data_IF_410259358500
#
_entry.id   IF_410259358500
#
_cell.length_a   1.000
_cell.length_b   1.000
_cell.length_c   1.000
_cell.angle_alpha   90.00
_cell.angle_beta   90.00
_cell.angle_gamma   90.00
#
_symmetry.space_group_name_H-M   'P 1'
#
loop_
_entity.id
_entity.type
_entity.pdbx_description
1 polymer ?
#
# COMPACT_ATOMS: atom_id res chain seq x y z
N UNK A 1 -73.18 -12.28 -11.64
CA UNK A 1 -71.76 -11.10 -11.37
C UNK A 1 -71.06 -11.73 -10.01
N UNK A 2 -70.23 -12.76 -10.12
CA UNK A 2 -69.38 -12.82 -8.61
C UNK A 2 -68.37 -11.62 -8.93
N UNK A 3 -67.94 -11.11 -7.38
CA UNK A 3 -66.73 -10.71 -7.45
C UNK A 3 -66.29 -10.46 -6.15
N UNK A 4 -65.19 -11.19 -5.90
CA UNK A 4 -64.59 -11.47 -4.60
C UNK A 4 -63.57 -10.37 -4.32
N UNK A 5 -64.02 -10.10 -2.47
CA UNK A 5 -62.85 -8.75 -1.73
C UNK A 5 -62.24 -9.40 -0.99
N UNK A 6 -60.93 -8.71 -2.13
CA UNK A 6 -59.41 -9.20 -1.90
C UNK A 6 -58.94 -8.81 -0.18
N UNK A 7 -58.67 -9.78 0.30
CA UNK A 7 -58.02 -9.80 1.74
C UNK A 7 -56.64 -9.29 1.64
N UNK A 8 -56.60 -8.43 2.90
CA UNK A 8 -55.51 -8.06 3.59
C UNK A 8 -54.29 -8.77 3.71
N UNK A 9 -52.98 -8.78 3.20
CA UNK A 9 -52.35 -9.48 3.98
C UNK A 9 -50.74 -9.01 3.10
N UNK A 10 -49.72 -8.12 4.08
CA UNK A 10 -48.92 -8.42 4.71
C UNK A 10 -47.94 -9.05 4.01
N UNK A 11 -46.78 -8.54 3.64
CA UNK A 11 -45.44 -8.28 3.89
C UNK A 11 -44.85 -6.98 3.31
N UNK A 12 -44.41 -6.36 4.72
CA UNK A 12 -43.30 -5.45 4.30
C UNK A 12 -41.92 -5.39 3.70
N UNK A 13 -41.43 -5.87 3.11
CA UNK A 13 -39.99 -6.01 2.90
C UNK A 13 -39.01 -5.34 3.35
N UNK A 14 -38.13 -5.59 3.96
CA UNK A 14 -37.03 -5.39 5.15
C UNK A 14 -36.46 -4.45 3.94
N UNK A 15 -36.35 -3.15 4.26
CA UNK A 15 -35.05 -2.40 4.14
C UNK A 15 -34.03 -3.14 4.66
N UNK A 16 -33.26 -4.08 4.28
CA UNK A 16 -32.07 -4.70 5.05
C UNK A 16 -31.23 -3.77 3.77
N UNK A 17 -30.73 -2.48 3.29
CA UNK A 17 -30.23 -1.92 3.06
C UNK A 17 -28.87 -1.85 3.98
N UNK A 18 -27.92 -2.81 3.82
CA UNK A 18 -26.71 -3.15 3.87
C UNK A 18 -25.56 -2.23 4.38
N UNK A 19 -25.56 -1.03 4.97
CA UNK A 19 -25.13 -0.23 5.51
C UNK A 19 -23.67 -1.15 5.62
N UNK A 20 -22.60 -1.36 4.38
CA UNK A 20 -21.63 -2.02 4.69
C UNK A 20 -20.84 -0.63 5.61
N UNK A 21 -20.44 -1.05 6.97
CA UNK A 21 -19.70 -0.27 8.13
C UNK A 21 -18.15 -0.12 7.50
N UNK A 22 -18.18 0.88 7.07
CA UNK A 22 -16.42 1.46 6.32
C UNK A 22 -15.68 0.86 7.82
N UNK A 23 -14.99 0.36 7.97
CA UNK A 23 -14.67 -0.33 8.86
C UNK A 23 -13.27 0.63 9.27
N UNK A 24 -12.88 1.83 10.33
CA UNK A 24 -11.86 2.44 10.17
C UNK A 24 -10.67 2.16 10.42
N UNK A 25 -9.71 1.31 9.65
CA UNK A 25 -8.60 0.72 10.00
C UNK A 25 -7.97 2.20 10.54
N UNK A 26 -7.24 1.56 11.75
CA UNK A 26 -5.90 2.50 12.34
C UNK A 26 -4.22 2.05 12.11
N UNK A 27 -3.57 2.80 12.33
CA UNK A 27 -2.07 2.55 11.86
C UNK A 27 -1.06 2.75 13.78
N UNK A 28 -1.12 1.67 13.96
CA UNK A 28 -1.10 1.86 15.74
C UNK A 28 0.89 1.57 15.33
N UNK A 29 2.11 2.30 16.01
CA UNK A 29 1.18 3.77 17.04
C UNK A 29 1.24 5.12 16.27
N UNK A 30 0.31 5.81 16.32
CA UNK A 30 0.17 6.93 15.71
C UNK A 30 1.26 8.29 15.94
N UNK A 31 1.45 9.42 15.20
CA UNK A 31 2.36 9.94 15.07
C UNK A 31 3.73 9.51 15.54
N UNK A 32 4.21 8.44 14.75
CA UNK A 32 5.11 7.99 15.69
C UNK A 32 6.32 7.87 14.09
N UNK A 33 7.54 8.28 14.24
CA UNK A 33 8.45 8.02 13.32
C UNK A 33 8.92 6.60 13.30
N UNK A 34 9.36 6.21 12.18
CA UNK A 34 9.55 4.66 11.46
C UNK A 34 10.58 4.66 10.57
N UNK A 35 10.88 3.62 10.82
CA UNK A 35 12.27 3.22 9.87
C UNK A 35 12.19 1.93 9.40
N UNK A 36 11.16 2.00 8.01
CA UNK A 36 10.96 0.31 7.53
C UNK A 36 12.07 -0.44 6.32
N UNK A 37 13.29 -0.90 7.11
CA UNK A 37 14.27 -2.04 6.10
C UNK A 37 13.65 -3.20 5.43
N UNK A 38 14.49 -2.97 4.47
CA UNK A 38 13.91 -4.97 3.66
C UNK A 38 14.63 -4.81 2.10
N UNK A 39 14.16 -5.60 1.28
CA UNK A 39 14.50 -5.89 0.34
C UNK A 39 13.52 -5.42 -0.89
N UNK A 40 14.19 -4.91 -2.16
CA UNK A 40 13.02 -4.89 -2.83
C UNK A 40 13.69 -5.45 -4.72
N UNK A 41 13.17 -6.25 -5.54
CA UNK A 41 13.58 -6.50 -6.45
C UNK A 41 12.43 -5.84 -7.55
N UNK A 42 13.36 -4.69 -8.79
CA UNK A 42 12.92 -4.16 -9.58
C UNK A 42 13.46 -4.27 -11.23
N UNK A 43 12.52 -4.75 -11.84
CA UNK A 43 13.00 -4.83 -13.27
C UNK A 43 13.02 -3.31 -14.29
N UNK A 44 13.93 -2.91 -14.64
CA UNK A 44 14.18 -1.55 -15.34
C UNK A 44 13.97 -2.29 -16.51
N UNK A 45 12.81 -2.41 -17.18
CA UNK A 45 11.94 -2.16 -18.40
C UNK A 45 12.44 -3.72 -19.19
N UNK A 46 13.59 -3.66 -20.21
CA UNK A 46 14.01 -4.68 -20.64
C UNK A 46 15.62 -5.09 -19.72
N UNK A 47 16.20 -4.21 -18.30
CA UNK A 47 17.18 -5.05 -18.17
C UNK A 47 16.64 -6.57 -17.24
N UNK A 48 17.61 -6.87 -16.82
CA UNK A 48 17.68 -7.81 -15.73
C UNK A 48 17.21 -7.35 -14.24
N UNK A 49 16.26 -8.30 -13.34
CA UNK A 49 16.14 -7.64 -12.31
C UNK A 49 17.12 -7.14 -11.61
N UNK A 50 17.07 -6.26 -11.05
CA UNK A 50 17.89 -5.26 -9.69
C UNK A 50 17.42 -5.29 -8.45
N UNK A 51 18.15 -6.38 -7.61
CA UNK A 51 17.85 -6.44 -5.92
C UNK A 51 18.63 -5.41 -5.55
N UNK A 52 17.71 -4.72 -4.24
CA UNK A 52 18.61 -3.45 -3.38
C UNK A 52 17.74 -4.25 -2.10
N UNK A 53 18.55 -3.05 -1.34
CA UNK A 53 18.53 -3.03 0.15
C UNK A 53 17.42 -1.84 0.55
N UNK A 54 16.67 -1.46 1.06
CA UNK A 54 15.67 -0.51 0.84
C UNK A 54 15.14 0.00 2.46
N UNK A 55 15.40 0.80 2.84
CA UNK A 55 14.98 1.96 3.80
C UNK A 55 14.02 2.97 3.99
N UNK A 56 12.66 2.62 4.12
CA UNK A 56 11.44 3.98 3.94
C UNK A 56 11.49 4.26 5.25
N UNK A 57 11.32 6.08 5.05
CA UNK A 57 12.06 6.81 6.96
C UNK A 57 10.47 7.52 6.81
N UNK A 58 9.92 7.68 7.47
CA UNK A 58 8.37 8.16 7.32
C UNK A 58 7.88 8.31 9.27
N UNK A 59 6.85 8.99 9.39
CA UNK A 59 6.01 8.98 10.57
C UNK A 59 4.49 8.15 10.04
N UNK A 60 3.69 7.81 10.96
CA UNK A 60 2.00 7.22 11.07
C UNK A 60 1.36 8.78 11.11
N UNK A 61 0.76 9.03 11.17
CA UNK A 61 -0.42 9.89 10.72
C UNK A 61 -1.47 9.73 11.73
N UNK A 62 -2.58 10.21 12.29
CA UNK A 62 -3.52 10.05 13.62
C UNK A 62 -4.93 9.27 12.68
N UNK A 63 -4.31 8.45 11.94
CA UNK A 63 -5.78 7.75 10.70
C UNK A 63 -5.06 6.27 10.14
N UNK A 64 -6.00 5.99 9.09
CA UNK A 64 -5.25 4.74 8.21
C UNK A 64 -4.09 5.26 7.39
N UNK A 65 -3.37 6.30 7.76
CA UNK A 65 -2.40 6.41 6.84
C UNK A 65 -0.63 6.73 7.72
N UNK A 66 0.48 6.91 6.87
CA UNK A 66 1.57 7.25 7.33
C UNK A 66 2.57 7.84 6.16
N UNK A 67 3.33 8.59 6.34
CA UNK A 67 3.93 9.70 5.19
C UNK A 67 5.27 8.91 5.62
N UNK A 68 6.24 8.69 4.10
CA UNK A 68 6.97 8.43 3.91
C UNK A 68 8.00 9.45 3.52
N UNK A 69 9.03 10.40 3.88
CA UNK A 69 9.36 11.25 3.47
C UNK A 69 10.95 11.05 3.25
N UNK A 70 11.32 9.91 3.10
CA UNK A 70 12.64 9.91 2.72
C UNK A 70 12.52 7.75 2.58
N UNK A 71 13.28 7.87 0.86
CA UNK A 71 13.76 6.55 1.22
C UNK A 71 14.78 6.37 0.29
N UNK A 72 16.08 5.63 1.55
CA UNK A 72 17.29 5.20 1.38
C UNK A 72 17.48 3.96 0.29
N UNK A 73 18.08 3.63 -0.75
CA UNK A 73 18.51 2.62 -1.36
C UNK A 73 20.09 2.39 -1.51
N UNK A 74 20.16 0.95 -1.03
CA UNK A 74 21.39 0.50 -1.22
C UNK A 74 22.11 -0.89 -1.87
N UNK A 75 23.15 -1.09 -1.29
CA UNK A 75 23.45 -2.56 -2.43
C UNK A 75 24.62 -2.27 -3.15
N UNK A 76 25.00 -3.28 -4.19
CA UNK A 76 25.71 -3.06 -4.67
C UNK A 76 25.65 -2.87 -6.30
N UNK A 77 26.30 -2.49 -7.14
CA UNK A 77 26.00 -2.76 -8.74
C UNK A 77 24.77 -1.70 -9.20
N UNK A 78 23.86 -1.44 -9.69
CA UNK A 78 22.81 -0.76 -10.19
C UNK A 78 21.85 -0.02 -9.13
N UNK A 79 22.05 -0.49 -8.03
CA UNK A 79 21.72 -0.10 -6.97
C UNK A 79 22.01 1.20 -6.50
N UNK A 80 23.40 1.25 -7.07
CA UNK A 80 24.08 2.83 -6.63
C UNK A 80 23.61 3.44 -6.92
N UNK A 81 22.95 3.57 -8.51
CA UNK A 81 22.37 4.35 -9.41
C UNK A 81 20.59 4.38 -9.06
N UNK A 82 19.93 4.08 -8.07
CA UNK A 82 19.16 4.37 -7.93
C UNK A 82 18.76 5.63 -6.73
N UNK A 83 17.70 6.13 -7.41
CA UNK A 83 16.92 7.09 -6.04
C UNK A 83 15.84 7.24 -6.16
N UNK A 84 14.95 7.93 -5.39
CA UNK A 84 13.50 8.27 -4.99
C UNK A 84 13.38 9.80 -5.39
N UNK A 85 11.77 10.11 -6.09
CA UNK A 85 12.02 11.21 -6.36
C UNK A 85 10.29 11.43 -5.89
N UNK A 86 9.87 12.62 -5.95
CA UNK A 86 7.72 12.61 -6.04
C UNK A 86 7.99 12.44 -4.21
N UNK A 87 8.32 12.46 -3.45
CA UNK A 87 8.79 12.69 -2.06
C UNK A 87 7.80 13.97 -1.43
N UNK A 88 7.07 14.33 -0.24
CA UNK A 88 6.70 12.79 0.59
C UNK A 88 5.80 12.07 -0.20
N UNK A 89 5.64 10.35 -0.22
CA UNK A 89 4.88 9.15 -0.50
C UNK A 89 3.78 8.92 0.71
N UNK A 90 2.46 8.72 -0.01
CA UNK A 90 1.86 8.53 1.37
C UNK A 90 1.01 6.87 1.08
N UNK A 91 1.54 6.53 2.34
CA UNK A 91 0.80 4.87 2.69
C UNK A 91 -0.34 5.18 2.80
N UNK A 92 -1.41 4.42 2.97
CA UNK A 92 -2.64 4.19 3.19
C UNK A 92 -3.22 3.09 3.29
N UNK A 93 -3.66 2.46 4.80
CA UNK A 93 -4.00 1.10 5.16
C UNK A 93 -5.36 1.21 4.48
N UNK A 94 -5.67 0.51 3.65
CA UNK A 94 -7.30 0.03 3.27
C UNK A 94 -8.08 -0.79 3.97
N UNK A 95 -7.72 -2.24 4.81
CA UNK A 95 -7.99 -2.98 5.15
C UNK A 95 -6.90 -3.40 6.21
N UNK A 96 -7.24 -4.39 7.27
CA UNK A 96 -6.06 -4.81 8.06
C UNK A 96 -5.07 -5.48 7.80
N UNK A 97 -5.04 -6.10 6.24
CA UNK A 97 -4.39 -7.03 5.44
C UNK A 97 -3.84 -6.21 4.20
N UNK A 98 -4.14 -4.76 3.68
CA UNK A 98 -4.01 -4.26 2.97
C UNK A 98 -3.84 -2.85 2.64
N UNK A 99 -3.01 -2.52 2.03
CA UNK A 99 -2.77 -0.88 1.98
C UNK A 99 -2.25 -0.30 0.11
N UNK A 100 -2.07 0.90 -0.04
CA UNK A 100 -1.63 1.14 -1.14
C UNK A 100 -0.77 2.37 -0.47
N UNK A 101 0.59 2.82 -1.62
CA UNK A 101 1.64 3.71 -1.24
C UNK A 101 1.67 4.37 -2.46
N UNK A 102 0.91 5.92 -2.88
CA UNK A 102 0.59 6.86 -3.04
C UNK A 102 1.59 7.77 -3.89
N UNK A 103 1.90 8.43 -4.70
CA UNK A 103 3.30 9.26 -4.93
C UNK A 103 4.59 8.56 -5.33
N UNK A 104 4.28 6.92 -5.49
CA UNK A 104 5.76 6.35 -5.87
C UNK A 104 6.50 6.80 -7.28
N UNK A 105 7.54 7.09 -7.19
CA UNK A 105 8.36 7.37 -8.71
C UNK A 105 9.74 7.48 -8.32
N UNK A 106 10.53 6.55 -8.51
CA UNK A 106 11.85 6.59 -8.57
C UNK A 106 12.99 6.10 -9.80
N UNK A 107 14.04 6.39 -9.67
CA UNK A 107 14.85 5.66 -10.68
C UNK A 107 15.59 4.74 -9.44
N UNK A 108 16.07 3.72 -11.30
CA UNK A 108 16.56 2.49 -10.59
C UNK A 108 17.87 2.42 -11.95
N UNK A 109 19.22 1.24 -11.36
CA UNK A 109 19.43 1.49 -12.74
C UNK A 109 20.20 2.99 -13.68
N UNK A 110 19.79 3.92 -13.14
CA UNK A 110 19.87 5.50 -13.98
C UNK A 110 18.78 5.27 -14.79
N UNK A 111 17.73 4.46 -15.14
CA UNK A 111 16.36 4.86 -15.36
C UNK A 111 15.05 5.18 -14.59
N UNK A 112 14.60 6.59 -15.25
CA UNK A 112 13.32 6.83 -14.79
C UNK A 112 12.19 6.33 -15.33
N UNK A 113 11.83 5.73 -13.51
CA UNK A 113 11.05 4.44 -14.10
C UNK A 113 9.56 5.04 -14.50
N UNK A 114 8.99 6.49 -13.83
CA UNK A 114 7.77 6.60 -14.62
C UNK A 114 8.04 8.29 -14.34
N UNK A 115 7.53 8.73 -15.16
CA UNK A 115 6.87 10.52 -15.63
C UNK A 115 6.24 11.19 -14.54
N UNK A 116 5.15 10.48 -14.44
CA UNK A 116 4.56 10.80 -13.31
C UNK A 116 4.43 9.72 -11.87
N UNK A 117 4.20 10.12 -10.79
CA UNK A 117 3.58 9.64 -9.33
C UNK A 117 2.33 8.36 -10.03
N UNK A 118 3.01 7.46 -9.38
CA UNK A 118 2.01 6.18 -9.41
C UNK A 118 1.55 5.63 -8.15
N UNK A 119 0.29 5.19 -7.69
CA UNK A 119 0.07 4.21 -6.74
C UNK A 119 0.15 2.96 -7.22
N UNK A 120 1.09 2.66 -5.98
CA UNK A 120 1.29 0.71 -5.99
C UNK A 120 0.20 0.23 -4.89
N UNK A 121 -0.10 -1.65 -4.73
CA UNK A 121 -0.60 -1.99 -4.00
C UNK A 121 0.31 -3.25 -2.83
N UNK A 122 -0.18 -2.97 -1.77
CA UNK A 122 0.59 -3.58 -0.49
C UNK A 122 -0.29 -4.35 0.12
N UNK A 123 0.68 -5.65 1.09
CA UNK A 123 -0.47 -6.55 1.86
C UNK A 123 0.33 -6.54 3.26
N UNK A 124 -0.13 -6.39 4.01
CA UNK A 124 0.66 -6.20 6.00
C UNK A 124 0.29 -7.77 6.28
N UNK A 125 1.03 -8.11 7.18
CA UNK A 125 0.91 -9.15 8.07
C UNK A 125 1.40 -8.52 9.42
N UNK A 126 0.13 -8.24 10.34
CA UNK A 126 0.43 -7.60 11.77
C UNK A 126 1.50 -9.04 12.33
N UNK A 127 1.19 -9.88 12.59
CA UNK A 127 1.76 -10.96 13.23
C UNK A 127 3.83 -11.29 12.21
N UNK A 128 3.45 -11.00 11.42
CA UNK A 128 5.12 -10.84 11.01
C UNK A 128 5.82 -9.13 11.16
N UNK A 129 4.99 -8.53 11.11
CA UNK A 129 4.99 -7.08 11.24
C UNK A 129 6.35 -6.36 9.99
N UNK A 130 5.59 -6.89 8.87
CA UNK A 130 5.77 -7.05 7.46
C UNK A 130 4.80 -6.66 6.57
N UNK A 131 5.42 -5.14 5.67
CA UNK A 131 4.67 -4.93 4.59
C UNK A 131 5.40 -5.71 3.08
N UNK A 132 4.46 -5.93 2.20
CA UNK A 132 4.74 -6.69 1.30
C UNK A 132 3.96 -5.94 0.33
N UNK A 133 4.99 -5.74 -1.26
CA UNK A 133 4.03 -5.32 -2.22
C UNK A 133 3.15 -6.54 -3.12
N UNK A 134 2.04 -6.52 -3.31
CA UNK A 134 1.60 -7.22 -4.19
C UNK A 134 2.81 -7.47 -5.63
N UNK A 135 2.93 -9.17 -5.99
CA UNK A 135 4.00 -9.27 -6.72
C UNK A 135 3.53 -8.10 -7.75
N UNK A 136 4.69 -7.83 -9.42
CA UNK A 136 4.71 -7.38 -10.12
C UNK A 136 3.79 -5.82 -10.53
N UNK A 137 3.39 -5.22 -9.80
CA UNK A 137 3.32 -4.02 -9.82
C UNK A 137 4.01 -2.80 -11.20
N UNK A 138 3.30 -2.19 -11.71
CA UNK A 138 4.23 -1.63 -13.12
C UNK A 138 4.06 0.19 -12.37
N UNK A 139 5.44 0.68 -12.53
CA UNK A 139 5.33 2.00 -12.34
C UNK A 139 6.17 2.35 -13.34
N UNK A 140 5.22 3.16 -14.41
CA UNK A 140 5.64 3.32 -15.69
C UNK A 140 6.26 2.27 -16.34
N UNK A 141 7.12 2.73 -17.19
CA UNK A 141 8.35 1.14 -17.40
C UNK A 141 9.06 0.29 -17.02
N UNK A 142 8.88 0.40 -14.91
CA UNK A 142 9.83 -0.68 -14.85
C UNK A 142 8.53 -1.28 -14.03
N UNK A 143 9.02 -2.62 -13.60
CA UNK A 143 8.18 -3.62 -13.00
C UNK A 143 9.00 -3.57 -11.27
N UNK A 144 8.30 -3.40 -9.92
CA UNK A 144 8.24 -3.84 -8.88
C UNK A 144 7.64 -5.36 -8.80
N UNK A 145 8.90 -6.31 -9.06
CA UNK A 145 8.64 -8.00 -8.94
C UNK A 145 8.20 -7.86 -7.55
N UNK A 146 8.95 -7.51 -6.63
CA UNK A 146 8.91 -7.64 -5.12
C UNK A 146 9.50 -6.58 -4.13
N UNK A 147 8.29 -6.69 -3.19
CA UNK A 147 9.28 -5.66 -2.07
C UNK A 147 8.63 -6.26 -0.82
N UNK A 148 9.64 -6.37 0.46
CA UNK A 148 9.28 -6.90 1.47
C UNK A 148 9.80 -6.13 2.59
N UNK A 149 9.65 -5.40 3.80
CA UNK A 149 9.74 -4.36 4.61
C UNK A 149 9.54 -4.73 5.78
N UNK A 150 10.17 -4.26 6.82
CA UNK A 150 9.43 -4.75 8.07
C UNK A 150 9.83 -3.16 9.18
N UNK A 151 8.79 -2.85 9.50
CA UNK A 151 8.67 -0.89 10.31
C UNK A 151 9.24 -1.45 11.17
N UNK A 152 10.25 -0.35 11.88
CA UNK A 152 10.59 -0.22 13.98
C UNK A 152 10.54 1.33 14.04
N UNK A 153 9.40 1.34 14.88
CA UNK A 153 9.14 0.30 15.93
C UNK A 153 8.20 -0.31 14.87
N UNK A 154 7.33 -1.19 15.36
CA UNK A 154 6.66 -2.64 14.55
C UNK A 154 5.05 -1.69 14.62
N UNK A 155 4.46 -1.94 13.89
CA UNK A 155 3.01 -1.26 13.19
C UNK A 155 2.31 -2.11 13.88
N UNK A 156 0.60 -1.81 14.04
CA UNK A 156 -0.06 -2.58 14.07
C UNK A 156 -1.45 -2.14 13.62
N UNK A 157 -1.78 -3.11 12.81
CA UNK A 157 -3.21 -2.14 12.16
C UNK A 157 -4.58 -2.82 12.33
N UNK A 158 -5.05 -1.69 13.28
CA UNK A 158 -6.69 -2.46 13.70
C UNK A 158 -7.77 -2.00 12.88
N UNK A 159 -8.91 -2.50 13.09
CA UNK A 159 -10.05 -2.60 12.59
C UNK A 159 -10.81 -0.99 13.09
#
# INVERSE_FOLDING_TARGET
MKMSKISVATAALALCMGASSAMAVTITPTNTKFSAKGVSVVKPGFLSPVTCNVEFIGTTNNNNTATITAVNITGGGLCGLASTAGLPWTLTATSTTTGTVSGVKFVVAGINCSSAPVTVNGAWSNAANTLTLTPNQAVGICTIQSLSVSPNPAFTVLP
#
